data_IF_775886437441
#
_entry.id   IF_775886437441
#
_cell.length_a   1.000
_cell.length_b   1.000
_cell.length_c   1.000
_cell.angle_alpha   90.00
_cell.angle_beta   90.00
_cell.angle_gamma   90.00
#
_symmetry.space_group_name_H-M   'P 1'
#
loop_
_entity.id
_entity.type
_entity.pdbx_description
1 polymer ?
#
# COMPACT_ATOMS: atom_id res chain seq x y z
N UNK A 1 9.30 -18.14 8.28
CA UNK A 1 10.80 -18.13 7.07
C UNK A 1 9.55 -17.62 5.65
N UNK A 2 9.94 -16.07 5.68
CA UNK A 2 9.38 -15.24 4.32
C UNK A 2 10.41 -15.92 3.32
N UNK A 3 10.29 -17.14 2.35
CA UNK A 3 11.27 -18.13 1.62
C UNK A 3 10.60 -17.35 0.10
N UNK A 4 11.53 -16.50 -0.33
CA UNK A 4 11.80 -15.60 -1.54
C UNK A 4 10.82 -16.07 -2.76
N UNK A 5 9.58 -14.93 -2.89
CA UNK A 5 9.17 -14.46 -3.70
C UNK A 5 10.18 -14.09 -4.57
N UNK A 6 10.23 -14.44 -6.21
CA UNK A 6 11.33 -13.70 -7.00
C UNK A 6 11.02 -12.31 -7.46
N UNK A 7 9.96 -11.52 -6.82
CA UNK A 7 9.68 -10.17 -6.54
C UNK A 7 10.95 -9.32 -5.70
N UNK A 8 11.47 -8.34 -6.66
CA UNK A 8 12.69 -7.93 -5.65
C UNK A 8 12.03 -7.00 -4.34
N UNK A 9 10.77 -6.73 -4.48
CA UNK A 9 10.12 -6.08 -3.18
C UNK A 9 9.49 -6.58 -2.21
N UNK A 10 9.74 -8.23 -2.54
CA UNK A 10 9.20 -9.05 -1.32
C UNK A 10 10.89 -10.05 -1.07
N UNK A 11 11.12 -9.45 0.21
CA UNK A 11 12.49 -9.50 1.30
C UNK A 11 12.21 -9.63 2.81
N UNK A 12 12.86 -10.70 3.55
CA UNK A 12 12.98 -10.36 4.85
C UNK A 12 12.58 -9.32 5.71
N UNK A 13 11.73 -9.39 6.21
CA UNK A 13 11.04 -7.79 7.22
C UNK A 13 10.61 -6.94 6.17
N UNK A 14 10.39 -7.29 4.96
CA UNK A 14 9.13 -6.49 3.57
C UNK A 14 8.23 -6.36 4.61
N UNK A 15 7.39 -7.58 4.89
CA UNK A 15 5.68 -7.12 5.55
C UNK A 15 6.13 -6.31 6.70
N UNK A 16 6.84 -6.47 8.03
CA UNK A 16 6.92 -5.43 9.07
C UNK A 16 7.15 -4.20 8.47
N UNK A 17 7.70 -3.89 7.58
CA UNK A 17 8.10 -2.34 7.26
C UNK A 17 6.99 -1.91 6.66
N UNK A 18 6.26 -2.98 5.26
CA UNK A 18 5.22 -2.60 4.60
C UNK A 18 3.70 -2.17 5.76
N UNK A 19 4.21 -3.06 6.99
CA UNK A 19 2.92 -2.54 8.10
C UNK A 19 3.21 -1.85 8.49
N UNK A 20 4.16 -1.08 9.05
CA UNK A 20 4.41 0.18 9.91
C UNK A 20 4.48 1.06 9.03
N UNK A 21 4.83 0.55 7.35
CA UNK A 21 4.63 2.39 6.93
C UNK A 21 3.07 2.57 6.45
N UNK A 22 2.15 1.43 6.34
CA UNK A 22 1.15 1.75 5.46
C UNK A 22 0.18 2.21 7.12
N UNK A 23 0.18 1.61 8.79
CA UNK A 23 -0.34 2.23 9.91
C UNK A 23 0.51 3.58 10.05
N UNK A 24 1.72 4.28 9.69
CA UNK A 24 1.80 5.37 9.73
C UNK A 24 1.57 6.26 9.22
N UNK A 25 1.26 6.12 8.34
CA UNK A 25 0.36 7.08 7.02
C UNK A 25 -1.10 6.96 7.44
N UNK A 26 -2.09 6.01 8.26
CA UNK A 26 -3.29 6.14 8.77
C UNK A 26 -3.11 6.81 10.27
N UNK A 27 -2.01 7.21 10.87
CA UNK A 27 -1.75 7.46 12.32
C UNK A 27 -2.03 9.11 12.05
N UNK A 28 -1.67 9.67 11.69
CA UNK A 28 -2.18 11.27 11.63
C UNK A 28 -3.79 11.52 12.04
N UNK A 29 -3.34 12.31 13.21
CA UNK A 29 -5.12 12.38 13.94
C UNK A 29 -5.33 14.05 12.73
N UNK A 30 -7.29 13.64 12.85
CA UNK A 30 -7.43 14.80 11.59
C UNK A 30 -9.06 13.92 11.02
N UNK A 31 -9.49 15.17 10.98
CA UNK A 31 -10.86 14.44 9.65
C UNK A 31 -10.48 14.65 7.81
N UNK A 32 -9.29 15.39 7.96
CA UNK A 32 -9.03 15.69 6.58
C UNK A 32 -8.51 14.20 5.61
N UNK A 33 -8.67 14.29 4.18
CA UNK A 33 -8.24 13.55 3.92
C UNK A 33 -6.65 13.24 3.38
N UNK A 34 -6.85 12.00 3.31
CA UNK A 34 -4.74 11.54 3.40
C UNK A 34 -4.66 11.62 1.91
N UNK A 35 -3.95 11.84 1.21
CA UNK A 35 -3.19 11.53 -0.23
C UNK A 35 -1.83 10.55 -0.01
N UNK A 36 -2.42 9.23 -0.84
CA UNK A 36 -0.85 9.12 -0.89
C UNK A 36 -0.01 9.34 -1.59
N UNK A 37 1.24 9.56 -1.71
CA UNK A 37 2.59 10.24 -2.17
C UNK A 37 3.33 8.81 -3.15
N UNK A 38 3.58 9.38 -4.02
CA UNK A 38 4.89 8.49 -5.17
C UNK A 38 6.45 8.31 -4.25
N UNK A 39 6.53 8.04 -4.02
CA UNK A 39 8.07 7.30 -3.67
C UNK A 39 9.24 8.25 -4.80
N UNK A 40 10.10 9.23 -4.30
CA UNK A 40 10.70 10.26 -4.43
C UNK A 40 11.75 8.89 -5.25
N UNK A 41 12.02 7.56 -5.07
CA UNK A 41 12.92 6.57 -5.35
C UNK A 41 12.45 5.48 -5.16
N UNK A 42 13.06 4.68 -6.61
CA UNK A 42 12.46 3.48 -6.20
C UNK A 42 13.23 2.40 -5.69
N UNK A 43 14.29 2.65 -5.30
CA UNK A 43 15.08 1.92 -4.51
C UNK A 43 13.84 1.04 -3.44
N UNK A 44 14.39 -0.51 -3.32
CA UNK A 44 13.63 -0.57 -2.50
C UNK A 44 13.53 -0.53 -0.55
N UNK A 45 13.96 0.33 -0.43
CA UNK A 45 13.80 1.11 0.94
C UNK A 45 12.76 2.32 0.82
N UNK A 46 12.97 3.21 -0.33
CA UNK A 46 12.20 4.35 -0.53
C UNK A 46 10.66 3.91 -1.40
N UNK A 47 10.76 3.05 -1.93
CA UNK A 47 9.39 2.64 -2.63
C UNK A 47 8.28 2.08 -1.63
N UNK A 48 8.78 2.01 -0.74
CA UNK A 48 7.68 1.59 0.47
C UNK A 48 6.91 3.22 1.27
N UNK A 49 7.90 3.67 1.27
CA UNK A 49 7.26 5.09 1.31
C UNK A 49 5.99 5.80 0.58
N UNK A 50 5.65 5.33 -0.45
CA UNK A 50 4.43 5.25 -1.15
C UNK A 50 3.50 4.22 -0.86
N UNK A 51 2.55 4.44 0.39
CA UNK A 51 1.23 3.50 0.83
C UNK A 51 0.85 2.95 -0.19
N UNK A 52 1.06 3.26 -0.92
CA UNK A 52 -0.25 2.10 -2.08
C UNK A 52 0.86 0.76 -2.49
N UNK A 53 2.62 1.54 -2.85
CA UNK A 53 3.46 0.64 -3.06
C UNK A 53 3.26 -0.59 -1.68
N UNK A 54 3.31 -0.35 -0.87
CA UNK A 54 3.33 -1.12 0.78
C UNK A 54 2.48 -2.24 0.39
N UNK A 55 1.20 -1.24 0.44
CA UNK A 55 -0.17 -2.33 0.05
C UNK A 55 0.02 -3.28 -0.87
N UNK A 56 0.66 -2.92 -2.22
CA UNK A 56 1.42 -4.19 -3.47
C UNK A 56 2.08 -4.95 -2.65
N UNK A 57 3.06 -4.92 -1.69
CA UNK A 57 3.85 -5.37 -1.47
C UNK A 57 3.16 -6.94 0.01
N UNK A 58 2.08 -6.29 0.47
CA UNK A 58 1.28 -7.15 1.46
C UNK A 58 0.39 -7.88 0.69
N UNK A 59 -0.26 -7.31 -0.43
CA UNK A 59 -0.97 -8.01 -1.28
C UNK A 59 -0.21 -9.37 -1.85
N UNK A 60 1.22 -9.60 -2.56
CA UNK A 60 1.95 -10.18 -2.87
C UNK A 60 2.68 -10.87 -1.61
N UNK A 61 2.79 -10.90 -0.03
CA UNK A 61 2.99 -11.48 0.88
C UNK A 61 1.95 -12.39 1.16
N UNK A 62 0.72 -11.90 0.84
CA UNK A 62 -0.67 -12.33 1.30
C UNK A 62 -1.04 -13.89 0.33
N UNK A 63 -0.75 -13.41 -0.82
CA UNK A 63 -0.57 -14.60 -1.85
C UNK A 63 0.38 -15.57 -2.03
N UNK A 64 1.71 -15.69 -1.13
CA UNK A 64 2.72 -16.32 -0.90
C UNK A 64 2.96 -17.39 0.24
N UNK A 65 1.75 -16.46 1.44
CA UNK A 65 1.60 -17.45 2.99
C UNK A 65 0.79 -18.60 2.94
N UNK A 66 1.03 -19.63 3.93
CA UNK A 66 -0.08 -20.68 3.94
C UNK A 66 -1.55 -20.16 4.31
N UNK A 67 -2.45 -20.93 3.93
CA UNK A 67 -3.60 -20.57 4.36
C UNK A 67 -3.52 -20.10 6.39
N UNK A 68 -3.42 -20.28 6.85
CA UNK A 68 -3.67 -20.00 8.62
C UNK A 68 -2.78 -18.87 8.59
N UNK A 69 -1.55 -18.68 8.00
CA UNK A 69 -0.63 -17.05 8.27
C UNK A 69 -1.32 -16.16 7.39
N UNK A 70 -1.69 -16.88 6.17
CA UNK A 70 -2.54 -15.40 5.33
C UNK A 70 -4.04 -14.88 6.61
N UNK A 71 -4.83 -16.13 6.78
CA UNK A 71 -5.87 -15.20 7.47
C UNK A 71 -5.77 -14.17 8.56
N UNK A 72 -4.59 -14.51 9.19
CA UNK A 72 -3.83 -13.73 9.86
C UNK A 72 -3.76 -12.24 9.84
N UNK A 73 -2.79 -12.44 8.50
CA UNK A 73 -2.42 -10.92 8.11
C UNK A 73 -3.50 -10.39 7.43
N UNK A 74 -4.32 -11.22 6.89
CA UNK A 74 -5.80 -10.39 5.71
C UNK A 74 -6.11 -9.68 6.99
N UNK A 75 -6.83 -10.48 8.23
CA UNK A 75 -7.72 -9.81 8.89
C UNK A 75 -7.15 -8.43 9.71
N UNK A 76 -5.80 -8.46 9.89
CA UNK A 76 -4.96 -7.00 10.29
C UNK A 76 -4.81 -5.95 8.88
N UNK A 77 -4.55 -6.39 7.99
CA UNK A 77 -4.70 -5.44 6.68
C UNK A 77 -6.09 -5.14 6.25
N UNK A 78 -7.11 -5.98 6.33
CA UNK A 78 -8.49 -5.31 6.59
C UNK A 78 -8.92 -4.29 7.19
N UNK A 79 -8.62 -4.28 8.25
CA UNK A 79 -8.73 -2.95 9.09
C UNK A 79 -8.03 -2.08 8.53
N UNK A 80 -6.58 -2.06 8.40
CA UNK A 80 -5.88 -1.09 7.85
C UNK A 80 -6.73 -0.50 6.75
N UNK A 81 -7.01 -1.59 5.84
CA UNK A 81 -8.08 -0.99 4.22
C UNK A 81 -9.21 -0.10 4.35
N UNK A 82 -9.75 -0.60 5.62
CA UNK A 82 -11.24 0.06 5.61
C UNK A 82 -10.88 1.58 6.21
N UNK A 83 -9.84 1.96 7.22
CA UNK A 83 -9.59 3.01 7.80
C UNK A 83 -9.05 4.11 6.19
N UNK A 84 -8.21 3.47 5.18
CA UNK A 84 -7.48 3.90 4.47
C UNK A 84 -8.87 4.49 3.74
N UNK A 85 -9.85 3.52 3.17
CA UNK A 85 -11.08 3.73 1.92
C UNK A 85 -11.82 5.11 2.44
N UNK A 86 -12.07 4.71 4.06
CA UNK A 86 -12.49 6.15 4.57
C UNK A 86 -11.71 7.38 4.87
N UNK A 87 -10.33 7.32 4.64
CA UNK A 87 -9.31 8.76 4.56
C UNK A 87 -8.54 9.01 3.19
N UNK A 88 -9.34 7.96 2.16
CA UNK A 88 -8.51 8.57 0.59
C UNK A 88 -9.96 9.11 0.16
N UNK A 89 -10.02 9.96 -0.63
CA UNK A 89 -10.83 9.83 -1.95
C UNK A 89 -10.46 9.19 -3.31
N UNK A 90 -12.01 8.95 -3.53
CA UNK A 90 -11.83 7.83 -4.84
C UNK A 90 -11.01 9.09 -6.23
N UNK A 91 -9.83 8.31 -6.47
CA UNK A 91 -9.66 9.29 -7.94
C UNK A 91 -10.48 8.95 -9.21
N UNK A 92 -11.14 10.00 -9.64
CA UNK A 92 -12.48 9.91 -10.85
C UNK A 92 -11.34 9.02 -12.20
N UNK A 93 -10.34 10.06 -12.26
CA UNK A 93 -9.71 9.79 -13.69
C UNK A 93 -8.52 8.54 -13.30
N UNK A 94 -8.23 7.72 -12.72
CA UNK A 94 -7.35 6.67 -11.77
C UNK A 94 -7.25 6.01 -13.44
N UNK A 95 -8.06 5.61 -14.31
CA UNK A 95 -8.17 4.72 -15.14
C UNK A 95 -7.19 5.84 -16.09
N UNK A 96 -7.16 7.14 -16.31
CA UNK A 96 -6.33 7.63 -17.44
C UNK A 96 -4.73 7.58 -16.58
N UNK A 97 -4.59 7.91 -15.64
CA UNK A 97 -3.14 8.12 -14.82
C UNK A 97 -2.20 7.15 -14.83
N UNK A 98 -3.18 5.76 -14.19
CA UNK A 98 -2.39 4.54 -13.82
C UNK A 98 -2.39 3.47 -15.12
N UNK A 99 -1.12 3.11 -14.85
CA UNK A 99 -0.92 1.60 -15.81
C UNK A 99 -1.60 0.10 -15.09
N UNK A 100 -1.86 0.82 -13.15
CA UNK A 100 -2.81 -0.62 -12.67
C UNK A 100 -3.69 0.19 -11.98
N UNK A 101 -4.79 0.44 -12.99
CA UNK A 101 -5.82 1.15 -12.29
C UNK A 101 -6.86 0.03 -11.41
N UNK A 102 -6.24 -1.34 -12.13
CA UNK A 102 -7.46 -2.61 -11.50
C UNK A 102 -7.02 -2.38 -10.21
N UNK A 103 -6.43 -2.29 -9.30
CA UNK A 103 -6.29 -1.98 -7.78
C UNK A 103 -7.14 -0.94 -7.14
N UNK A 104 -7.97 -1.06 -6.17
CA UNK A 104 -8.92 -0.36 -5.74
C UNK A 104 -8.32 0.79 -4.70
N UNK A 105 -6.85 0.34 -4.78
CA UNK A 105 -5.89 1.15 -3.04
C UNK A 105 -5.21 2.27 -4.48
N UNK A 106 -4.99 1.81 -5.36
CA UNK A 106 -4.32 2.90 -6.48
C UNK A 106 -5.44 3.84 -7.10
N UNK A 107 -6.56 3.18 -6.93
CA UNK A 107 -7.78 4.58 -8.05
C UNK A 107 -8.29 5.57 -6.67
N UNK A 108 -6.90 6.08 -6.26
CA UNK A 108 -6.88 7.41 -4.55
C UNK A 108 -6.37 8.41 -5.32
N UNK A 109 -6.78 9.43 -4.84
CA UNK A 109 -6.32 10.81 -5.11
C UNK A 109 -4.45 11.16 -4.62
N UNK A 110 -3.70 11.09 -5.35
CA UNK A 110 -2.35 11.12 -4.73
C UNK A 110 -2.18 13.06 -4.90
N UNK A 111 -1.07 13.46 -4.15
CA UNK A 111 -0.17 14.28 -3.79
C UNK A 111 0.82 14.40 -5.30
N UNK A 112 0.64 15.76 -6.61
CA UNK A 112 1.34 15.16 -7.32
C UNK A 112 0.01 15.06 -8.47
N UNK A 113 -0.59 15.30 -8.68
CA UNK A 113 -2.42 15.02 -9.43
C UNK A 113 -2.00 16.59 -9.62
N UNK A 114 -1.28 17.97 -9.33
CA UNK A 114 -1.06 19.10 -9.48
C UNK A 114 0.22 19.51 -10.49
N UNK A 115 -0.02 18.50 -11.43
CA UNK A 115 0.87 19.18 -12.39
C UNK A 115 0.05 20.70 -12.93
N UNK A 116 1.18 21.73 -12.43
CA UNK A 116 1.58 22.75 -13.01
C UNK A 116 2.12 22.51 -14.49
#
# INVERSE_FOLDING_TARGET
MERLSGDYYVFPGATVRALRRYKGFLQPPGRRPLYPQDAHCSCRGCSLDDVRHARDVLEEVLQQLPSRSRAELKRQVASLDAVYLGRTLPDPFADRRQRRADLWWRRRLTVGGETM
#
